data_IF_515116460699
#
_entry.id   IF_515116460699
#
_cell.length_a   1.000
_cell.length_b   1.000
_cell.length_c   1.000
_cell.angle_alpha   90.00
_cell.angle_beta   90.00
_cell.angle_gamma   90.00
#
_symmetry.space_group_name_H-M   'P 1'
#
loop_
_entity.id
_entity.type
_entity.pdbx_description
1 polymer ?
#
# COMPACT_ATOMS: atom_id res chain seq x y z
N UNK A 1 -29.21 47.43 12.40
CA UNK A 1 -29.30 47.72 11.05
C UNK A 1 -28.20 46.42 10.77
N UNK A 2 -28.40 45.45 10.64
CA UNK A 2 -27.17 44.23 10.74
C UNK A 2 -26.91 43.77 9.03
N UNK A 3 -26.27 43.85 8.74
CA UNK A 3 -25.62 43.53 7.07
C UNK A 3 -25.51 42.50 7.02
N UNK A 4 -25.88 41.14 6.45
CA UNK A 4 -25.90 39.97 6.55
C UNK A 4 -24.70 39.58 5.23
N UNK A 5 -23.95 38.97 6.27
CA UNK A 5 -22.41 38.50 4.95
C UNK A 5 -22.62 37.39 4.04
N UNK A 6 -22.83 37.43 2.62
CA UNK A 6 -22.34 36.58 2.12
C UNK A 6 -21.96 35.39 1.83
N UNK A 7 -21.94 34.55 2.24
CA UNK A 7 -21.14 33.20 2.65
C UNK A 7 -20.70 32.79 0.89
N UNK A 8 -19.65 33.33 -0.02
CA UNK A 8 -19.57 32.95 -0.61
C UNK A 8 -19.34 31.28 -0.87
N UNK A 9 -20.46 30.34 -1.73
CA UNK A 9 -19.91 28.72 -1.61
C UNK A 9 -18.83 29.01 -2.39
N UNK A 10 -17.61 28.41 -1.72
CA UNK A 10 -15.92 28.06 -2.17
C UNK A 10 -16.57 26.98 -2.64
N UNK A 11 -17.03 26.01 -4.21
CA UNK A 11 -16.46 25.51 -4.78
C UNK A 11 -15.29 25.10 -5.05
N UNK A 12 -14.80 24.03 -4.47
CA UNK A 12 -13.41 23.56 -4.33
C UNK A 12 -13.11 23.31 -5.99
N UNK A 13 -12.24 23.79 -6.46
CA UNK A 13 -11.94 24.15 -7.61
C UNK A 13 -11.10 22.66 -7.77
N UNK A 14 -12.07 21.41 -8.21
CA UNK A 14 -11.27 20.53 -8.56
C UNK A 14 -10.87 20.82 -9.94
N UNK A 15 -9.76 20.66 -9.75
CA UNK A 15 -8.92 20.77 -11.22
C UNK A 15 -8.74 19.39 -11.74
N UNK A 16 -9.55 19.78 -13.37
CA UNK A 16 -9.42 18.23 -14.12
C UNK A 16 -7.96 18.55 -14.62
N UNK A 17 -7.52 17.52 -13.83
CA UNK A 17 -5.78 16.63 -14.63
C UNK A 17 -6.92 16.15 -15.50
N UNK A 18 -6.55 16.36 -17.08
CA UNK A 18 -6.54 15.56 -17.98
C UNK A 18 -5.66 14.32 -18.35
N UNK A 19 -6.09 13.75 -17.44
CA UNK A 19 -5.22 12.58 -17.34
C UNK A 19 -5.22 11.80 -18.60
N UNK A 20 -3.75 11.19 -19.28
CA UNK A 20 -3.55 10.38 -20.91
C UNK A 20 -4.59 8.80 -20.44
N UNK A 21 -4.90 9.05 -21.65
CA UNK A 21 -6.24 7.61 -21.85
C UNK A 21 -5.50 6.39 -21.03
N UNK A 22 -6.35 5.74 -20.07
CA UNK A 22 -5.49 4.47 -19.36
C UNK A 22 -4.96 3.52 -19.99
N UNK A 23 -3.83 3.33 -19.95
CA UNK A 23 -3.09 2.46 -20.45
C UNK A 23 -3.71 0.76 -19.91
N UNK A 24 -3.61 -0.03 -21.08
CA UNK A 24 -4.90 -1.72 -20.58
C UNK A 24 -3.97 -1.78 -19.43
N UNK A 25 -4.68 -1.85 -18.01
CA UNK A 25 -4.55 -2.54 -17.10
C UNK A 25 -4.50 -3.45 -17.09
N UNK A 26 -3.91 -4.30 -17.10
CA UNK A 26 -3.77 -6.10 -16.78
C UNK A 26 -4.67 -6.23 -15.51
N UNK A 27 -5.87 -7.36 -15.90
CA UNK A 27 -6.30 -7.65 -14.69
C UNK A 27 -5.65 -8.44 -13.52
N UNK A 28 -5.06 -8.46 -12.92
CA UNK A 28 -4.48 -8.62 -11.71
C UNK A 28 -4.94 -9.31 -10.50
N UNK A 29 -6.43 -9.36 -10.26
CA UNK A 29 -7.44 -9.42 -9.70
C UNK A 29 -7.36 -11.35 -9.44
N UNK A 30 -5.67 -11.96 -9.37
CA UNK A 30 -5.75 -12.79 -8.85
C UNK A 30 -5.40 -12.92 -7.06
N UNK A 31 -6.34 -13.04 -6.51
CA UNK A 31 -6.62 -12.94 -5.34
C UNK A 31 -5.52 -14.44 -4.71
N UNK A 32 -4.05 -14.27 -5.37
CA UNK A 32 -3.25 -15.73 -4.96
C UNK A 32 -3.20 -15.22 -3.63
N UNK A 33 -3.59 -16.32 -3.34
CA UNK A 33 -3.36 -16.96 -1.51
C UNK A 33 -2.22 -17.63 -2.16
N UNK A 34 -1.05 -17.06 -1.70
CA UNK A 34 0.58 -17.18 -1.78
C UNK A 34 1.15 -17.90 -0.74
N UNK A 35 0.27 -18.90 -0.58
CA UNK A 35 0.32 -19.70 0.70
C UNK A 35 1.61 -20.83 0.88
N UNK A 36 2.60 -20.97 -0.15
CA UNK A 36 3.59 -21.98 0.10
C UNK A 36 4.74 -21.79 0.89
N UNK A 37 5.00 -20.61 0.58
CA UNK A 37 6.24 -20.13 1.95
C UNK A 37 6.09 -19.63 2.85
N UNK A 38 4.91 -18.93 3.20
CA UNK A 38 4.56 -18.26 4.14
C UNK A 38 4.10 -19.18 5.46
N UNK A 39 3.62 -20.22 5.01
CA UNK A 39 3.66 -21.65 6.09
C UNK A 39 4.33 -21.89 7.02
N UNK A 40 5.64 -22.38 6.13
CA UNK A 40 6.92 -22.29 6.83
C UNK A 40 7.09 -21.42 8.01
N UNK A 41 7.14 -20.07 7.71
CA UNK A 41 7.38 -18.90 8.82
C UNK A 41 6.48 -19.09 10.02
N UNK A 42 5.63 -19.38 9.89
CA UNK A 42 4.54 -19.36 11.41
C UNK A 42 4.16 -20.67 11.73
N UNK A 43 5.06 -20.41 12.87
CA UNK A 43 5.12 -21.88 13.49
C UNK A 43 3.32 -21.28 14.87
N UNK A 44 2.60 -22.83 14.48
CA UNK A 44 1.54 -22.74 15.04
C UNK A 44 0.03 -22.30 14.19
N UNK A 45 -0.81 -21.66 15.04
CA UNK A 45 -2.38 -21.58 14.80
C UNK A 45 -2.09 -19.54 14.06
N UNK A 46 -0.82 -19.20 13.56
CA UNK A 46 -1.01 -18.03 13.77
C UNK A 46 -1.33 -17.81 11.59
N UNK A 47 -2.05 -17.34 11.09
CA UNK A 47 -2.62 -17.19 9.78
C UNK A 47 -2.25 -15.35 9.75
N UNK A 48 -2.44 -14.91 8.69
CA UNK A 48 -3.02 -13.67 8.44
C UNK A 48 -3.50 -14.03 6.88
N UNK A 49 -4.56 -12.62 6.64
CA UNK A 49 -5.01 -12.76 5.20
C UNK A 49 -5.14 -11.82 4.95
N UNK A 50 -4.57 -11.15 3.64
CA UNK A 50 -4.65 -9.43 2.79
C UNK A 50 -5.70 -9.97 1.58
N UNK A 51 -6.57 -8.51 1.71
CA UNK A 51 -7.40 -8.53 0.79
C UNK A 51 -7.05 -6.82 0.57
N UNK A 52 -7.35 -6.90 -1.11
CA UNK A 52 -7.19 -5.25 -1.58
C UNK A 52 -8.21 -5.28 -2.48
N UNK A 53 -9.13 -4.20 -2.21
CA UNK A 53 -10.38 -3.99 -3.35
C UNK A 53 -10.16 -2.21 -3.84
N UNK A 54 -10.35 -1.97 -5.08
CA UNK A 54 -10.15 -0.77 -6.25
C UNK A 54 -11.57 -0.06 -5.43
N UNK A 55 -12.73 -0.57 -5.44
CA UNK A 55 -14.23 0.04 -5.24
C UNK A 55 -14.15 0.81 -6.23
N UNK A 56 -14.83 2.13 -6.36
CA UNK A 56 -14.90 3.19 -7.34
C UNK A 56 -14.01 4.21 -8.27
N UNK A 57 -12.42 3.33 -7.42
CA UNK A 57 -11.37 4.10 -8.27
C UNK A 57 -11.72 4.07 -9.62
N UNK A 58 -10.75 4.92 -10.71
CA UNK A 58 -10.62 4.66 -11.79
C UNK A 58 -9.06 3.41 -12.05
N UNK A 59 -8.49 3.40 -11.28
CA UNK A 59 -7.18 2.71 -11.10
C UNK A 59 -6.76 2.13 -9.86
N UNK A 60 -6.61 1.18 -9.45
CA UNK A 60 -6.06 0.54 -8.14
C UNK A 60 -4.77 0.98 -7.59
N UNK A 61 -4.49 1.99 -6.94
CA UNK A 61 -3.33 2.97 -6.52
C UNK A 61 -2.75 1.82 -5.35
N UNK A 62 -3.23 1.16 -4.38
CA UNK A 62 -3.07 0.84 -3.43
C UNK A 62 -1.78 -0.30 -3.50
N UNK A 63 -0.91 -0.45 -2.74
CA UNK A 63 -0.22 -1.65 -2.89
C UNK A 63 -0.15 -2.09 -1.44
N UNK A 64 0.35 -3.61 -0.91
CA UNK A 64 1.01 -4.19 0.24
C UNK A 64 1.80 -5.06 -0.19
N UNK A 65 2.51 -5.09 0.69
CA UNK A 65 3.60 -6.37 1.34
C UNK A 65 3.73 -7.21 2.49
N UNK A 66 3.60 -8.63 2.80
CA UNK A 66 3.61 -9.67 3.72
C UNK A 66 4.72 -10.29 3.86
N UNK A 67 6.01 -10.02 4.79
CA UNK A 67 7.08 -11.02 5.24
C UNK A 67 7.08 -11.63 6.68
N UNK A 68 6.35 -12.46 6.69
CA UNK A 68 6.02 -13.10 7.92
C UNK A 68 7.37 -13.54 8.82
N UNK A 69 8.39 -14.00 7.79
CA UNK A 69 10.05 -14.52 8.46
C UNK A 69 10.77 -13.07 7.70
N UNK A 70 10.67 -11.95 8.20
CA UNK A 70 10.98 -11.08 8.73
C UNK A 70 12.66 -10.90 8.47
N UNK A 71 13.81 -10.92 7.88
CA UNK A 71 14.92 -10.92 7.90
C UNK A 71 15.42 -12.47 8.20
N UNK A 72 14.53 -13.51 7.79
CA UNK A 72 14.38 -15.14 7.89
C UNK A 72 14.86 -15.38 9.44
N UNK A 73 13.97 -14.57 9.89
CA UNK A 73 13.61 -14.48 11.67
C UNK A 73 11.76 -15.12 11.82
N UNK A 74 11.29 -16.31 12.33
CA UNK A 74 9.80 -16.92 12.94
C UNK A 74 9.69 -15.80 13.44
N UNK A 75 10.52 -15.05 14.55
CA UNK A 75 9.73 -14.02 15.17
C UNK A 75 9.92 -12.84 15.09
N UNK A 76 9.83 -12.28 13.73
CA UNK A 76 9.64 -11.04 13.47
C UNK A 76 9.00 -11.09 12.19
N UNK A 77 8.31 -9.76 11.70
CA UNK A 77 7.33 -9.91 10.26
C UNK A 77 7.29 -8.41 10.02
N UNK A 78 7.18 -8.52 8.64
CA UNK A 78 6.76 -7.07 8.33
C UNK A 78 5.78 -7.21 7.68
N UNK A 79 4.55 -6.19 7.62
CA UNK A 79 3.63 -5.84 7.18
C UNK A 79 3.56 -4.37 6.98
N UNK A 80 2.90 -4.46 5.64
CA UNK A 80 2.75 -2.75 4.48
C UNK A 80 1.46 -2.41 3.96
N UNK A 81 1.10 -1.58 4.22
CA UNK A 81 -0.26 -0.90 3.71
C UNK A 81 0.44 0.37 2.89
N UNK A 82 -0.08 0.60 1.64
CA UNK A 82 0.29 1.70 1.20
C UNK A 82 -0.45 2.26 0.35
N UNK A 83 -1.24 3.20 0.68
CA UNK A 83 -2.67 3.92 0.00
C UNK A 83 -1.35 4.98 -1.25
N UNK A 84 -1.46 4.49 -2.57
CA UNK A 84 -0.84 5.25 -3.32
C UNK A 84 -1.78 6.80 -3.66
N UNK A 85 -1.74 7.57 -4.36
CA UNK A 85 -1.98 8.49 -5.03
C UNK A 85 -1.66 8.93 -6.92
N UNK A 86 -2.22 9.15 -7.29
CA UNK A 86 -2.01 9.34 -8.97
C UNK A 86 -2.12 7.65 -9.37
N UNK A 87 -1.14 6.92 -9.96
CA UNK A 87 -0.77 6.40 -11.01
C UNK A 87 -0.22 4.96 -10.33
N UNK A 88 -0.36 5.03 -8.85
CA UNK A 88 0.25 3.58 -7.94
C UNK A 88 1.67 3.63 -8.18
N UNK A 89 2.55 4.12 -8.82
CA UNK A 89 3.96 3.82 -9.46
C UNK A 89 4.58 3.98 -7.73
N UNK A 90 3.92 4.75 -6.88
CA UNK A 90 5.05 5.62 -5.77
C UNK A 90 4.60 4.23 -4.98
N UNK A 91 3.56 3.84 -4.63
CA UNK A 91 2.73 2.51 -3.91
C UNK A 91 3.54 1.20 -3.81
N UNK A 92 3.64 0.91 -5.42
CA UNK A 92 4.43 0.04 -5.90
C UNK A 92 5.89 -0.25 -5.47
N UNK A 93 6.29 0.84 -5.72
CA UNK A 93 7.67 1.38 -5.38
C UNK A 93 8.37 0.63 -3.89
N UNK A 94 7.08 1.05 -2.91
CA UNK A 94 7.57 1.25 -1.41
C UNK A 94 7.10 -0.22 -1.01
N UNK A 95 6.18 -0.50 -1.69
CA UNK A 95 5.99 -2.27 -1.81
C UNK A 95 7.52 -3.40 -1.76
N UNK A 96 7.80 -2.80 -3.27
CA UNK A 96 9.22 -3.38 -3.18
C UNK A 96 10.44 -3.59 -2.63
N UNK A 97 10.36 -2.18 -1.97
CA UNK A 97 11.87 -1.76 -1.19
C UNK A 97 11.59 -1.49 0.02
N UNK A 98 11.02 -0.98 0.62
CA UNK A 98 10.80 -0.41 2.32
C UNK A 98 10.95 -1.75 2.84
N UNK A 99 10.45 -2.62 2.91
CA UNK A 99 11.03 -3.94 4.09
C UNK A 99 12.33 -4.28 3.73
N UNK A 100 13.14 -3.88 2.68
CA UNK A 100 14.64 -4.23 2.48
C UNK A 100 15.62 -3.35 2.97
N UNK A 101 15.32 -1.97 2.54
CA UNK A 101 15.70 -0.91 2.86
C UNK A 101 15.61 -0.84 4.84
N UNK A 102 13.99 -1.13 5.63
CA UNK A 102 14.14 -1.34 6.76
C UNK A 102 15.63 -2.28 7.56
N UNK A 103 15.01 -3.64 7.00
CA UNK A 103 16.00 -4.16 6.99
C UNK A 103 17.39 -4.50 7.26
N UNK A 104 17.82 -3.97 6.34
CA UNK A 104 19.23 -3.58 6.16
C UNK A 104 19.65 -1.91 6.95
N UNK A 105 18.90 -1.10 7.74
CA UNK A 105 18.76 -0.35 8.67
C UNK A 105 19.21 -1.28 9.93
N UNK A 106 18.07 -1.72 9.97
CA UNK A 106 18.39 -2.70 11.33
C UNK A 106 19.58 -3.24 11.58
N UNK A 107 20.38 -4.02 10.08
CA UNK A 107 21.32 -4.54 10.51
C UNK A 107 22.90 -4.09 10.65
N UNK A 108 22.69 -2.41 10.55
CA UNK A 108 23.58 -1.62 10.46
C UNK A 108 23.46 -0.86 11.75
N UNK A 109 22.26 -0.59 12.51
CA UNK A 109 22.45 -0.34 14.02
C UNK A 109 23.61 -1.09 14.36
N UNK A 110 24.63 -0.89 14.87
CA UNK A 110 25.35 -1.06 16.47
C UNK A 110 24.67 -0.59 17.29
N UNK A 111 24.56 -1.62 18.44
CA UNK A 111 24.60 -1.59 19.90
C UNK A 111 25.27 -0.31 20.04
N UNK A 112 24.79 0.85 20.39
CA UNK A 112 25.85 1.73 21.00
C UNK A 112 26.06 1.54 22.93
#
# INVERSE_FOLDING_TARGET
MDTPLLLTNRRSLKRKMDFPPPVPHKNDDDLRFRDLPHRLCLEGNNGFGVVTRKGKKIFMDDSHVTEPCFGGSSKKSFFGVYDGHGDGKASKYVAANLHINVLEMMKNCKEG
#
